data_IF_326739647825
#
_entry.id   IF_326739647825
#
_cell.length_a   1.000
_cell.length_b   1.000
_cell.length_c   1.000
_cell.angle_alpha   90.00
_cell.angle_beta   90.00
_cell.angle_gamma   90.00
#
_symmetry.space_group_name_H-M   'P 1'
#
loop_
_entity.id
_entity.type
_entity.pdbx_description
1 polymer ?
#
# COMPACT_ATOMS: atom_id res chain seq x y z
N UNK A 1 -13.89 -3.41 1.61
CA UNK A 1 -13.38 -5.01 0.94
C UNK A 1 -13.11 -5.77 1.65
N UNK A 2 -12.33 -6.73 1.20
CA UNK A 2 -11.61 -8.11 1.96
C UNK A 2 -10.24 -8.09 1.96
N UNK A 3 -9.42 -8.47 2.73
CA UNK A 3 -8.21 -8.47 2.60
C UNK A 3 -7.63 -9.81 3.49
N UNK A 4 -7.23 -10.82 2.28
CA UNK A 4 -6.39 -11.83 2.95
C UNK A 4 -4.89 -11.84 2.62
N UNK A 5 -4.17 -12.21 4.19
CA UNK A 5 -2.51 -12.53 4.06
C UNK A 5 -2.70 -14.08 4.26
N UNK A 6 -1.08 -14.56 3.82
CA UNK A 6 -1.04 -15.67 4.16
C UNK A 6 0.84 -15.32 4.21
N UNK A 7 1.11 -15.63 5.36
CA UNK A 7 2.96 -15.87 5.45
C UNK A 7 3.74 -17.07 5.59
N UNK A 8 4.69 -17.34 4.44
CA UNK A 8 5.23 -18.13 4.40
C UNK A 8 6.77 -18.28 4.72
N UNK A 9 7.02 -18.07 5.70
CA UNK A 9 8.17 -17.86 6.46
C UNK A 9 8.84 -16.92 5.70
N UNK A 10 9.93 -16.32 4.57
CA UNK A 10 10.14 -14.91 5.20
C UNK A 10 9.19 -14.02 4.00
N UNK A 11 8.84 -15.07 2.97
CA UNK A 11 7.72 -14.34 2.08
C UNK A 11 6.10 -13.94 2.43
N UNK A 12 5.99 -12.50 2.27
CA UNK A 12 4.05 -12.53 3.12
C UNK A 12 3.83 -12.37 1.70
N UNK A 13 2.68 -12.94 1.42
CA UNK A 13 1.71 -12.61 0.02
C UNK A 13 0.23 -11.91 0.31
N UNK A 14 -0.13 -10.91 0.21
CA UNK A 14 -1.98 -10.77 0.57
C UNK A 14 -2.23 -10.27 -0.96
N UNK A 15 -3.76 -10.61 -0.87
CA UNK A 15 -4.62 -9.38 -1.75
C UNK A 15 -5.78 -8.97 -1.06
N UNK A 16 -6.05 -8.00 -1.59
CA UNK A 16 -7.00 -7.24 -1.44
C UNK A 16 -8.41 -7.74 -2.59
N UNK A 17 -9.53 -7.21 -2.00
CA UNK A 17 -10.73 -6.86 -2.89
C UNK A 17 -11.35 -5.78 -2.50
N UNK A 18 -12.07 -4.76 -2.76
CA UNK A 18 -12.67 -3.73 -2.56
C UNK A 18 -13.81 -3.36 -3.84
N UNK A 19 -14.77 -2.91 -3.25
CA UNK A 19 -16.06 -2.02 -4.11
C UNK A 19 -16.12 -0.73 -3.46
N UNK A 20 -15.93 0.71 -4.21
CA UNK A 20 -16.08 1.36 -3.81
C UNK A 20 -17.43 2.49 -4.90
N UNK A 21 -18.20 3.02 -4.46
CA UNK A 21 -19.20 3.71 -4.80
C UNK A 21 -19.18 4.86 -4.26
N UNK A 22 -19.25 5.98 -5.58
CA UNK A 22 -18.87 7.43 -5.50
C UNK A 22 -20.45 8.04 -5.27
N UNK A 23 -20.92 9.04 -4.61
CA UNK A 23 -22.14 9.26 -3.98
C UNK A 23 -21.89 11.21 -4.50
N UNK A 24 -22.04 11.62 -5.86
CA UNK A 24 -21.77 12.93 -6.20
C UNK A 24 -22.82 13.73 -5.75
N UNK A 25 -22.71 14.59 -5.47
CA UNK A 25 -24.04 15.76 -5.29
C UNK A 25 -23.74 16.85 -6.50
N UNK A 26 -25.10 16.84 -6.93
CA UNK A 26 -25.11 17.78 -8.63
C UNK A 26 -24.66 18.93 -8.33
N UNK A 27 -24.68 19.77 -7.15
CA UNK A 27 -24.88 20.96 -6.52
C UNK A 27 -23.45 21.57 -5.80
N UNK A 28 -22.39 20.58 -6.00
CA UNK A 28 -21.52 21.81 -5.44
C UNK A 28 -20.01 21.32 -6.29
N UNK A 29 -19.90 21.15 -7.49
CA UNK A 29 -18.59 20.91 -8.01
C UNK A 29 -18.78 21.94 -9.06
N UNK A 30 -17.59 23.31 -9.03
CA UNK A 30 -17.33 24.30 -9.83
C UNK A 30 -16.81 23.48 -11.07
N UNK A 31 -17.34 23.90 -12.19
CA UNK A 31 -16.66 23.09 -13.71
C UNK A 31 -15.37 22.98 -13.65
N UNK A 32 -14.67 22.40 -13.26
CA UNK A 32 -13.36 22.30 -13.26
C UNK A 32 -13.27 20.83 -14.03
N UNK A 33 -12.41 20.68 -15.10
CA UNK A 33 -12.26 19.91 -16.29
C UNK A 33 -11.70 18.18 -15.21
N UNK A 34 -12.28 18.13 -14.14
CA UNK A 34 -11.54 16.68 -13.82
C UNK A 34 -11.99 15.94 -14.64
N UNK A 35 -10.87 14.65 -14.88
CA UNK A 35 -11.23 13.72 -15.13
C UNK A 35 -12.92 13.02 -14.36
N UNK A 36 -13.76 12.39 -15.21
CA UNK A 36 -14.68 11.67 -15.11
C UNK A 36 -14.32 10.32 -13.71
N UNK A 37 -14.61 10.30 -12.20
CA UNK A 37 -14.34 9.36 -11.54
C UNK A 37 -15.37 8.78 -12.04
N UNK A 38 -15.38 7.34 -11.78
CA UNK A 38 -16.18 6.21 -11.82
C UNK A 38 -16.91 6.25 -11.03
N UNK A 39 -18.52 6.21 -11.10
CA UNK A 39 -19.81 6.64 -9.86
C UNK A 39 -19.52 4.91 -8.96
N UNK A 40 -19.18 4.10 -9.92
CA UNK A 40 -18.71 2.45 -9.18
C UNK A 40 -17.50 1.81 -9.84
N UNK A 41 -16.69 1.73 -8.59
CA UNK A 41 -15.58 1.08 -9.34
C UNK A 41 -15.11 -0.28 -8.30
N UNK A 42 -15.01 -1.19 -9.10
CA UNK A 42 -14.21 -2.49 -8.34
C UNK A 42 -12.55 -2.17 -8.30
N UNK A 43 -12.30 -1.99 -7.18
CA UNK A 43 -10.78 -2.21 -6.94
C UNK A 43 -9.48 -3.47 -6.41
N UNK A 44 -8.91 -4.13 -7.22
CA UNK A 44 -8.35 -5.07 -6.21
C UNK A 44 -6.58 -4.71 -6.27
N UNK A 45 -5.60 -5.51 -5.31
CA UNK A 45 -4.64 -5.70 -5.04
C UNK A 45 -4.42 -6.93 -4.95
N UNK A 46 -2.82 -7.40 -5.61
CA UNK A 46 -2.20 -8.72 -4.90
C UNK A 46 -0.60 -7.88 -5.15
N UNK A 47 -0.25 -8.61 -3.43
CA UNK A 47 1.15 -7.93 -3.11
C UNK A 47 2.42 -9.22 -2.49
N UNK A 48 3.42 -9.10 -2.60
CA UNK A 48 4.55 -9.67 -2.06
C UNK A 48 5.51 -9.49 -1.72
N UNK A 49 5.99 -9.25 -0.10
CA UNK A 49 6.84 -9.12 0.16
C UNK A 49 8.08 -9.96 1.09
N UNK A 50 9.28 -9.65 1.01
CA UNK A 50 10.28 -10.58 0.84
C UNK A 50 11.23 -10.56 1.55
N UNK A 51 11.42 -10.89 2.92
CA UNK A 51 12.58 -10.04 3.65
C UNK A 51 13.99 -10.87 3.65
N UNK A 52 14.58 -9.68 3.31
CA UNK A 52 16.27 -10.13 2.46
C UNK A 52 17.15 -9.91 3.60
N UNK A 53 17.20 -9.35 4.56
CA UNK A 53 17.95 -8.14 6.06
C UNK A 53 17.06 -8.51 7.01
N UNK A 54 17.21 -9.25 8.27
CA UNK A 54 18.44 -10.30 8.61
C UNK A 54 18.15 -11.80 7.81
N UNK A 55 19.70 -12.13 7.34
CA UNK A 55 19.46 -14.05 6.90
C UNK A 55 18.51 -14.60 8.58
N UNK A 56 19.15 -14.13 9.56
CA UNK A 56 18.75 -15.35 10.87
C UNK A 56 18.62 -13.92 11.58
N UNK A 57 17.25 -14.33 12.01
CA UNK A 57 16.57 -13.64 13.41
C UNK A 57 17.41 -13.87 14.69
N UNK A 58 17.84 -12.97 15.39
CA UNK A 58 18.50 -13.28 16.82
C UNK A 58 18.45 -12.19 17.54
N UNK A 59 17.74 -11.15 17.06
CA UNK A 59 17.31 -9.91 18.08
C UNK A 59 16.24 -9.27 17.17
N UNK A 60 15.63 -8.15 18.13
CA UNK A 60 14.56 -7.52 17.60
C UNK A 60 15.27 -5.87 17.02
N UNK A 61 16.44 -5.53 17.21
CA UNK A 61 17.11 -4.61 17.47
C UNK A 61 18.26 -4.28 15.74
N UNK A 62 18.01 -5.43 15.08
CA UNK A 62 18.82 -5.83 13.87
C UNK A 62 17.80 -4.80 13.19
N UNK A 63 18.48 -4.52 12.09
CA UNK A 63 18.12 -3.89 10.92
C UNK A 63 17.28 -4.93 10.04
N UNK A 64 15.56 -4.65 9.67
CA UNK A 64 15.44 -5.20 8.54
C UNK A 64 15.34 -4.79 7.29
N UNK A 65 15.64 -5.70 6.17
CA UNK A 65 15.25 -4.90 4.61
C UNK A 65 14.17 -5.80 4.06
N UNK A 66 13.39 -5.09 3.87
CA UNK A 66 12.22 -6.17 3.08
C UNK A 66 12.24 -5.24 1.31
N UNK A 67 12.07 -6.63 0.27
CA UNK A 67 11.74 -6.17 -0.91
C UNK A 67 9.72 -6.18 -1.08
N UNK A 68 9.11 -5.08 -1.62
CA UNK A 68 7.90 -5.39 -1.87
C UNK A 68 7.65 -5.07 -3.22
N UNK A 69 6.66 -5.80 -3.77
CA UNK A 69 5.66 -5.49 -5.05
C UNK A 69 4.71 -5.78 -4.70
N UNK A 70 3.92 -4.78 -4.94
CA UNK A 70 2.50 -4.51 -5.43
C UNK A 70 1.83 -4.47 -6.79
N UNK A 71 0.77 -5.43 -7.10
CA UNK A 71 0.00 -4.91 -8.40
C UNK A 71 -0.66 -4.26 -8.04
N UNK A 72 -1.97 -3.20 -8.45
CA UNK A 72 -3.04 -2.36 -8.41
C UNK A 72 -3.55 -2.48 -9.70
N UNK A 73 -4.88 -2.74 -9.30
CA UNK A 73 -5.84 -2.56 -10.36
C UNK A 73 -7.37 -1.70 -9.65
N UNK A 74 -7.82 -1.16 -10.65
CA UNK A 74 -9.05 -0.62 -10.31
C UNK A 74 -10.00 -0.78 -11.75
N UNK A 75 -11.01 -1.35 -11.92
CA UNK A 75 -12.16 -1.10 -13.21
C UNK A 75 -13.46 -0.32 -12.67
N UNK A 76 -13.80 0.66 -13.54
CA UNK A 76 -15.25 1.14 -13.14
C UNK A 76 -16.19 0.51 -14.01
N UNK A 77 -17.12 -0.40 -13.08
CA UNK A 77 -17.96 -1.18 -13.42
C UNK A 77 -19.03 -0.26 -15.03
N UNK A 78 -19.31 0.96 -14.85
CA UNK A 78 -19.86 1.90 -15.54
C UNK A 78 -19.55 2.33 -16.45
N UNK A 79 -18.15 2.35 -16.62
CA UNK A 79 -17.62 3.49 -17.56
C UNK A 79 -16.56 2.42 -18.77
N UNK A 80 -16.23 1.36 -17.44
CA UNK A 80 -15.14 -0.19 -18.37
C UNK A 80 -14.72 0.59 -18.73
N UNK A 81 -13.42 1.36 -18.26
CA UNK A 81 -11.91 1.75 -18.13
C UNK A 81 -11.73 1.52 -17.00
N UNK A 82 -10.23 1.27 -16.94
CA UNK A 82 -9.54 0.75 -15.71
C UNK A 82 -8.32 0.97 -16.09
N UNK A 83 -7.52 0.49 -15.10
CA UNK A 83 -5.96 0.58 -14.80
C UNK A 83 -5.07 -0.63 -14.54
N UNK A 84 -4.02 -0.74 -14.42
CA UNK A 84 -2.74 -1.84 -13.77
C UNK A 84 -1.90 -1.29 -13.36
N UNK A 85 -1.77 -0.90 -11.88
CA UNK A 85 -0.04 -0.48 -12.10
C UNK A 85 0.60 -1.58 -10.89
N UNK A 86 2.19 -1.13 -11.04
CA UNK A 86 3.34 -1.96 -10.31
C UNK A 86 3.72 -0.94 -9.18
N UNK A 87 3.90 -1.37 -8.36
CA UNK A 87 4.62 -0.84 -7.48
C UNK A 87 5.37 -1.48 -6.45
N UNK A 88 6.55 -2.09 -6.84
CA UNK A 88 7.67 -1.81 -5.80
C UNK A 88 8.18 -1.04 -5.04
N UNK A 89 8.82 -1.34 -3.79
CA UNK A 89 9.25 -0.36 -3.00
C UNK A 89 10.13 -1.44 -2.05
N UNK A 90 10.98 -0.47 -1.41
CA UNK A 90 12.30 -0.71 -0.47
C UNK A 90 11.56 -0.60 1.03
N UNK A 91 11.53 -1.24 1.99
CA UNK A 91 11.23 -0.74 3.51
C UNK A 91 12.52 -1.15 4.41
N UNK A 92 13.01 -0.02 5.18
CA UNK A 92 14.21 -0.35 6.10
C UNK A 92 13.59 -0.08 7.54
N UNK A 93 13.85 -0.91 8.36
CA UNK A 93 13.30 -1.06 9.51
C UNK A 93 13.99 -0.79 10.46
N UNK A 94 14.60 0.05 11.04
CA UNK A 94 16.07 -0.09 12.34
C UNK A 94 15.20 0.17 13.78
N UNK A 95 15.86 -1.24 14.02
CA UNK A 95 15.32 -1.19 15.56
C UNK A 95 13.95 -1.55 15.96
N UNK A 96 13.44 -1.69 15.19
CA UNK A 96 12.11 -1.54 15.36
C UNK A 96 10.99 -0.49 15.84
N UNK A 97 11.80 0.32 15.46
CA UNK A 97 11.23 1.63 15.72
C UNK A 97 11.26 2.67 14.77
N UNK A 98 11.95 2.76 14.22
CA UNK A 98 11.94 3.53 12.86
C UNK A 98 11.96 2.89 11.26
N UNK A 99 10.87 3.20 10.47
CA UNK A 99 10.63 2.79 9.41
C UNK A 99 10.74 3.78 8.41
N UNK A 100 11.69 3.16 6.79
CA UNK A 100 11.39 4.46 5.96
C UNK A 100 11.64 3.20 4.50
N UNK A 101 10.19 3.75 4.00
CA UNK A 101 10.02 3.02 2.94
C UNK A 101 10.35 4.03 1.58
N UNK A 102 10.43 3.49 0.64
CA UNK A 102 10.84 3.91 -0.92
C UNK A 102 10.47 3.26 -1.50
N UNK A 103 9.23 3.63 -2.26
CA UNK A 103 8.29 3.01 -3.37
C UNK A 103 8.74 3.93 -4.91
N UNK A 104 8.09 3.25 -5.96
CA UNK A 104 8.08 3.78 -7.33
C UNK A 104 6.73 3.05 -8.20
N UNK A 105 5.69 4.07 -8.45
CA UNK A 105 4.37 2.89 -8.78
C UNK A 105 4.35 3.31 -10.24
N UNK A 106 4.06 2.62 -11.18
CA UNK A 106 4.11 2.76 -12.44
C UNK A 106 3.03 2.16 -13.20
N UNK A 107 2.05 2.74 -14.51
CA UNK A 107 1.11 2.20 -14.75
C UNK A 107 1.56 0.83 -16.06
N UNK A 108 1.23 -0.28 -16.01
CA UNK A 108 1.47 -1.67 -16.83
C UNK A 108 0.75 -1.33 -18.09
N UNK A 109 -0.56 -1.04 -17.61
CA UNK A 109 -1.94 -1.11 -18.12
C UNK A 109 -3.51 -0.23 -17.98
N UNK A 110 -4.24 0.20 -19.10
CA UNK A 110 -5.08 0.85 -18.71
C UNK A 110 -5.63 2.19 -19.46
N UNK A 111 -6.58 2.40 -19.62
CA UNK A 111 -7.34 3.43 -20.02
C UNK A 111 -7.87 4.40 -19.39
N UNK A 112 -8.05 4.37 -18.17
CA UNK A 112 -8.73 5.56 -16.97
C UNK A 112 -7.47 6.40 -17.12
N UNK A 113 -8.20 7.66 -17.63
CA UNK A 113 -7.53 9.29 -17.14
C UNK A 113 -7.52 9.72 -15.66
N UNK A 114 -6.06 9.56 -15.40
CA UNK A 114 -5.29 9.92 -14.38
C UNK A 114 -4.67 10.92 -14.10
N UNK A 115 -4.73 11.50 -12.86
CA UNK A 115 -3.82 12.80 -12.84
C UNK A 115 -1.92 12.72 -12.97
N UNK A 116 -1.67 11.13 -12.24
CA UNK A 116 -0.78 10.62 -13.16
C UNK A 116 -0.20 9.09 -13.13
N UNK A 117 0.10 8.98 -14.08
CA UNK A 117 0.44 7.18 -14.10
C UNK A 117 1.46 6.85 -13.72
N UNK A 118 2.97 7.31 -12.73
CA UNK A 118 3.80 7.26 -12.47
C UNK A 118 3.78 8.24 -11.59
N UNK A 119 4.61 7.47 -9.74
CA UNK A 119 4.65 8.52 -8.71
C UNK A 119 6.10 7.69 -8.04
N UNK A 120 6.39 8.87 -7.26
CA UNK A 120 7.65 8.32 -6.14
C UNK A 120 6.77 8.11 -4.71
N UNK A 121 6.98 7.51 -4.08
CA UNK A 121 6.62 7.04 -2.52
C UNK A 121 7.78 7.29 -1.76
N UNK A 122 8.00 8.16 -0.81
CA UNK A 122 8.76 8.47 0.13
C UNK A 122 8.05 8.43 1.67
N UNK A 123 8.31 7.27 2.38
CA UNK A 123 7.91 7.70 3.89
C UNK A 123 8.30 7.44 5.15
N UNK A 124 8.35 7.72 6.29
CA UNK A 124 8.58 7.59 7.44
C UNK A 124 7.98 7.24 8.75
N UNK A 125 8.20 6.08 9.28
CA UNK A 125 7.42 6.09 10.72
C UNK A 125 8.06 5.86 11.60
N UNK A 126 7.82 6.45 12.88
CA UNK A 126 8.82 6.52 14.31
C UNK A 126 7.55 6.05 15.32
N UNK A 127 7.96 4.98 16.04
CA UNK A 127 6.98 4.43 17.16
C UNK A 127 8.05 4.75 18.70
N UNK A 128 7.29 5.36 19.06
CA UNK A 128 7.44 6.11 20.25
C UNK A 128 6.89 4.65 21.35
N UNK A 129 7.57 3.70 21.50
CA UNK A 129 7.37 2.90 22.51
C UNK A 129 7.66 3.62 23.62
N UNK A 130 6.98 3.74 24.61
CA UNK A 130 6.84 4.11 26.49
C UNK A 130 6.86 2.59 26.93
N UNK A 131 8.16 2.36 27.66
CA UNK A 131 8.15 0.91 28.48
C UNK A 131 7.35 1.94 29.91
N UNK A 132 6.59 0.98 30.06
CA UNK A 132 5.56 1.38 31.15
C UNK A 132 6.53 0.34 32.34
N UNK A 133 7.59 1.18 33.44
CA UNK A 133 7.81 0.26 34.22
C UNK A 133 6.90 -0.03 35.10
N UNK A 134 6.61 -1.38 35.03
CA UNK A 134 6.12 -1.94 36.18
C UNK A 134 6.29 -1.69 37.60
N UNK A 135 5.26 -0.91 38.61
CA UNK A 135 5.54 -0.93 39.64
C UNK A 135 5.74 -2.38 40.35
N UNK A 136 7.00 -2.43 40.76
CA UNK A 136 7.18 -3.81 41.48
C UNK A 136 6.67 -3.30 42.71
N UNK A 137 5.51 -4.01 43.44
CA UNK A 137 5.05 -4.49 44.69
C UNK A 137 5.81 -4.69 45.31
N UNK A 138 6.55 -4.24 46.35
CA UNK A 138 7.20 -4.59 47.64
C UNK A 138 6.07 -5.67 48.77
#
# INVERSE_FOLDING_TARGET
GIILTQLLHKLAISGTAGFTQTFLQPDTIPQISVPPIPREAFTYSISAGYLILPRTYISYDQTNLNLYCELLGQEGISSKRGFLDMAPALQLIFKSQFKLNLGYRFQLAGDMKRMAQQSWLLSTEWLFLRKIKGQGKK
#
